data_IF_194661266335
#
_entry.id   IF_194661266335
#
_cell.length_a   1.000
_cell.length_b   1.000
_cell.length_c   1.000
_cell.angle_alpha   90.00
_cell.angle_beta   90.00
_cell.angle_gamma   90.00
#
_symmetry.space_group_name_H-M   'P 1'
#
loop_
_entity.id
_entity.type
_entity.pdbx_description
1 polymer ?
#
# COMPACT_ATOMS: atom_id res chain seq x y z
N UNK A 1 -5.63 -3.48 -20.39
CA UNK A 1 -4.66 -3.56 -19.80
C UNK A 1 -3.96 -2.09 -19.06
N UNK A 2 -4.34 -2.07 -18.33
CA UNK A 2 -3.78 -0.16 -17.73
C UNK A 2 -2.28 -0.19 -17.09
N UNK A 3 -1.88 0.00 -18.26
CA UNK A 3 -0.38 0.58 -17.93
C UNK A 3 -0.22 1.65 -16.98
N UNK A 4 -0.75 1.54 -15.84
CA UNK A 4 -0.47 2.75 -15.29
C UNK A 4 1.25 2.50 -14.71
N UNK A 5 1.90 3.65 -15.48
CA UNK A 5 3.38 3.67 -15.30
C UNK A 5 4.15 3.81 -13.57
N UNK A 6 3.16 4.22 -13.00
CA UNK A 6 2.89 4.46 -10.95
C UNK A 6 3.15 2.98 -10.37
N UNK A 7 2.05 1.73 -10.91
CA UNK A 7 1.54 0.72 -10.73
C UNK A 7 2.66 -0.14 -11.38
N UNK A 8 2.68 -0.23 -12.44
CA UNK A 8 3.89 -0.64 -12.91
C UNK A 8 5.54 -0.99 -12.24
N UNK A 9 5.84 0.63 -11.76
CA UNK A 9 6.68 0.49 -10.68
C UNK A 9 6.88 -0.08 -9.51
N UNK A 10 5.43 0.04 -8.83
CA UNK A 10 5.56 -0.43 -7.60
C UNK A 10 5.48 -1.82 -7.57
N UNK A 11 5.07 -2.48 -9.00
CA UNK A 11 5.02 -3.97 -9.05
C UNK A 11 6.33 -4.43 -9.29
N UNK A 12 6.88 -3.95 -9.83
CA UNK A 12 8.39 -4.05 -10.80
C UNK A 12 9.18 -4.18 -9.13
N UNK A 13 9.45 -3.46 -8.43
CA UNK A 13 9.83 -3.06 -6.96
C UNK A 13 9.33 -4.67 -5.99
N UNK A 14 8.50 -4.57 -5.82
CA UNK A 14 8.04 -5.89 -5.11
C UNK A 14 8.58 -7.03 -5.78
N UNK A 15 8.44 -7.11 -6.90
CA UNK A 15 8.87 -8.25 -8.08
C UNK A 15 10.17 -8.44 -7.48
N UNK A 16 11.05 -7.68 -7.12
CA UNK A 16 12.66 -7.67 -7.16
C UNK A 16 12.52 -7.85 -5.66
N UNK A 17 11.88 -7.20 -5.13
CA UNK A 17 12.22 -7.84 -3.14
C UNK A 17 11.94 -9.09 -2.76
N UNK A 18 10.31 -9.66 -4.03
CA UNK A 18 10.42 -10.98 -3.34
C UNK A 18 11.43 -11.64 -4.03
N UNK A 19 11.94 -11.57 -5.20
CA UNK A 19 13.02 -12.59 -5.88
C UNK A 19 14.84 -12.21 -4.68
N UNK A 20 14.57 -11.56 -3.91
CA UNK A 20 15.68 -10.99 -3.17
C UNK A 20 15.35 -12.33 -1.71
N UNK A 21 14.06 -12.33 -1.23
CA UNK A 21 13.75 -12.96 -0.28
C UNK A 21 13.30 -14.85 -1.33
N UNK A 22 13.98 -14.88 -1.88
CA UNK A 22 13.47 -16.52 -2.96
C UNK A 22 12.22 -17.19 -2.64
N UNK A 23 11.38 -15.62 -2.82
CA UNK A 23 10.23 -16.11 -3.05
C UNK A 23 9.20 -16.14 -1.42
N UNK A 24 10.06 -16.37 -0.34
CA UNK A 24 9.56 -17.04 0.78
C UNK A 24 8.73 -15.91 1.46
N UNK A 25 7.09 -16.42 2.41
CA UNK A 25 6.47 -15.09 2.48
C UNK A 25 7.03 -14.40 3.72
N UNK A 26 7.27 -16.00 4.82
CA UNK A 26 7.85 -15.08 5.84
C UNK A 26 8.86 -14.12 5.96
N UNK A 27 10.28 -14.65 5.10
CA UNK A 27 11.31 -13.70 4.79
C UNK A 27 11.07 -12.35 4.48
N UNK A 28 9.88 -12.39 3.57
CA UNK A 28 9.17 -11.27 3.33
C UNK A 28 8.87 -10.04 4.15
N UNK A 29 7.86 -10.86 4.94
CA UNK A 29 7.20 -10.22 6.00
C UNK A 29 8.37 -9.70 7.11
N UNK A 30 9.56 -10.15 7.53
CA UNK A 30 10.61 -9.61 8.42
C UNK A 30 11.08 -8.67 7.20
N UNK A 31 11.77 -8.87 6.05
CA UNK A 31 12.24 -7.69 5.32
C UNK A 31 11.34 -6.34 5.59
N UNK A 32 10.37 -6.68 5.16
CA UNK A 32 9.02 -5.56 5.66
C UNK A 32 9.35 -4.71 7.56
N UNK A 33 9.28 -5.57 8.05
CA UNK A 33 9.63 -5.54 9.29
C UNK A 33 10.61 -4.61 9.74
N UNK A 34 11.86 -5.16 8.96
CA UNK A 34 12.90 -4.31 9.48
C UNK A 34 13.37 -3.01 8.17
N UNK A 35 12.90 -3.26 6.95
CA UNK A 35 12.41 -1.67 6.40
C UNK A 35 11.05 -0.90 7.22
N UNK A 36 10.39 -1.43 8.18
CA UNK A 36 9.15 -0.16 8.56
C UNK A 36 10.59 0.51 9.44
N UNK A 37 11.07 -0.23 10.53
CA UNK A 37 12.04 0.27 11.31
C UNK A 37 12.77 1.56 10.93
N UNK A 38 13.29 1.38 10.00
CA UNK A 38 14.30 2.01 9.20
C UNK A 38 13.63 3.46 8.81
N UNK A 39 12.55 3.41 8.05
CA UNK A 39 11.51 4.34 7.68
C UNK A 39 10.34 4.71 8.84
N UNK A 40 10.56 5.14 10.04
CA UNK A 40 9.53 4.95 11.22
C UNK A 40 8.70 5.80 10.97
N UNK A 41 9.52 7.23 10.35
CA UNK A 41 9.07 8.90 9.67
C UNK A 41 8.33 8.56 8.83
N UNK A 42 8.49 7.88 8.03
CA UNK A 42 7.15 7.86 6.67
C UNK A 42 5.71 6.86 7.19
N UNK A 43 5.70 6.49 8.44
CA UNK A 43 4.66 5.39 8.53
C UNK A 43 3.29 6.43 8.93
N UNK A 44 2.16 5.43 8.51
CA UNK A 44 1.00 6.19 8.41
C UNK A 44 0.68 5.61 10.09
N UNK A 45 0.20 6.62 10.56
CA UNK A 45 -0.56 6.34 12.26
C UNK A 45 -1.57 5.18 12.05
N UNK A 46 -1.66 4.56 12.73
CA UNK A 46 -2.90 3.78 12.86
C UNK A 46 -4.88 4.08 13.35
N UNK A 47 -4.23 4.83 14.13
CA UNK A 47 -5.17 5.57 14.52
C UNK A 47 -5.90 6.81 13.66
N UNK A 48 -5.80 7.03 12.64
CA UNK A 48 -6.18 7.59 10.98
C UNK A 48 -7.53 6.33 9.93
N UNK A 49 -8.68 6.73 10.08
CA UNK A 49 -9.11 5.12 9.20
C UNK A 49 -8.81 5.31 8.30
N UNK A 50 -8.63 4.75 7.30
CA UNK A 50 -8.51 4.40 6.34
C UNK A 50 -8.73 5.10 4.70
N UNK A 51 -9.35 5.73 4.88
CA UNK A 51 -10.29 6.89 4.09
C UNK A 51 -9.66 8.18 4.30
N UNK A 52 -9.65 8.68 5.42
CA UNK A 52 -8.75 9.51 6.09
C UNK A 52 -6.99 9.65 5.81
N UNK A 53 -6.49 8.61 5.92
CA UNK A 53 -5.10 8.50 4.96
C UNK A 53 -5.31 9.08 3.14
N UNK A 54 -6.27 9.29 2.49
CA UNK A 54 -6.33 9.47 1.38
C UNK A 54 -6.45 10.94 1.35
N UNK A 55 -6.66 12.13 1.98
CA UNK A 55 -7.18 13.41 1.76
C UNK A 55 -6.13 14.43 1.17
N UNK A 56 -5.26 13.97 0.04
CA UNK A 56 -4.12 14.56 -0.93
C UNK A 56 -4.49 14.68 -1.99
N UNK A 57 -4.53 13.40 -2.54
CA UNK A 57 -4.89 12.60 -4.02
C UNK A 57 -6.08 13.04 -4.81
N UNK A 58 -7.31 12.87 -4.48
CA UNK A 58 -8.53 12.91 -5.39
C UNK A 58 -9.43 14.24 -4.96
N UNK A 59 -8.82 15.43 -5.01
CA UNK A 59 -10.24 16.61 -4.68
C UNK A 59 -10.48 16.72 -6.33
N UNK A 60 -10.97 16.01 -6.79
CA UNK A 60 -12.33 15.64 -8.01
C UNK A 60 -13.13 14.74 -8.21
N UNK A 61 -13.99 14.01 -7.67
CA UNK A 61 -15.49 13.88 -7.61
C UNK A 61 -16.25 13.01 -6.52
N UNK A 62 -17.18 14.20 -6.16
CA UNK A 62 -18.14 13.97 -5.12
C UNK A 62 -19.18 13.13 -5.98
N UNK A 63 -18.97 11.98 -5.53
CA UNK A 63 -20.28 10.86 -5.26
C UNK A 63 -20.20 9.58 -4.69
N UNK A 64 -20.00 9.47 -3.46
CA UNK A 64 -19.52 8.07 -3.16
C UNK A 64 -20.94 7.48 -2.66
N UNK A 65 -21.82 6.53 -3.58
CA UNK A 65 -23.06 5.68 -3.60
C UNK A 65 -22.87 5.20 -1.64
N UNK A 66 -23.83 5.17 -0.61
CA UNK A 66 -24.23 3.97 0.15
C UNK A 66 -24.31 3.03 -0.05
N UNK A 67 -23.31 1.84 0.41
CA UNK A 67 -24.27 0.61 0.01
C UNK A 67 -23.55 0.38 1.54
N UNK A 68 -24.75 0.26 2.28
CA UNK A 68 -24.94 -0.42 3.27
C UNK A 68 -24.61 -1.71 3.72
N UNK A 69 -23.60 -2.55 4.20
CA UNK A 69 -23.46 -3.93 4.10
C UNK A 69 -24.55 -4.28 5.64
N UNK A 70 -25.82 -4.86 5.20
CA UNK A 70 -26.02 -6.04 5.50
C UNK A 70 -26.08 -7.42 5.02
N UNK A 71 -26.40 -8.17 6.52
CA UNK A 71 -26.16 -10.06 6.71
C UNK A 71 -27.00 -10.63 5.92
#
# INVERSE_FOLDING_TARGET
MNSEPTLTRIRNARRRISAKCGHDPYKLVEYYIELQKQYQDRLIPVDKPLYQRRGRIFSNQSKCLNLDFQD
#
